data_IF_800947760322
#
_entry.id   IF_800947760322
#
_cell.length_a   1.000
_cell.length_b   1.000
_cell.length_c   1.000
_cell.angle_alpha   90.00
_cell.angle_beta   90.00
_cell.angle_gamma   90.00
#
_symmetry.space_group_name_H-M   'P 1'
#
loop_
_entity.id
_entity.type
_entity.pdbx_description
1 polymer ?
#
# COMPACT_ATOMS: atom_id res chain seq x y z
N UNK A 1 3.18 26.63 10.69
CA UNK A 1 3.13 25.99 9.19
C UNK A 1 3.68 24.35 9.43
N UNK A 2 3.68 24.01 10.64
CA UNK A 2 4.47 22.40 11.17
C UNK A 2 3.71 21.49 10.09
N UNK A 3 2.47 21.14 9.87
CA UNK A 3 1.50 20.42 9.56
C UNK A 3 1.91 19.67 7.82
N UNK A 4 2.10 21.07 6.95
CA UNK A 4 1.90 20.89 5.72
C UNK A 4 3.78 20.21 5.52
N UNK A 5 4.53 20.56 6.29
CA UNK A 5 5.79 19.81 6.06
C UNK A 5 6.07 18.42 6.47
N UNK A 6 5.38 17.84 7.39
CA UNK A 6 5.08 16.46 7.58
C UNK A 6 4.63 15.80 6.42
N UNK A 7 3.38 16.12 5.56
CA UNK A 7 2.94 15.74 4.45
C UNK A 7 3.81 15.83 3.03
N UNK A 8 4.99 16.97 3.51
CA UNK A 8 6.13 16.94 2.09
C UNK A 8 7.12 15.76 2.84
N UNK A 9 7.89 16.24 4.02
CA UNK A 9 8.84 15.35 4.62
C UNK A 9 8.88 13.80 4.21
N UNK A 10 7.79 13.13 4.66
CA UNK A 10 8.04 11.64 4.22
C UNK A 10 7.51 11.42 2.85
N UNK A 11 6.73 11.44 2.17
CA UNK A 11 7.66 11.59 0.76
C UNK A 11 8.55 11.61 0.11
N UNK A 12 8.91 12.62 0.26
CA UNK A 12 10.63 13.13 0.05
C UNK A 12 11.63 11.90 0.93
N UNK A 13 11.73 11.49 1.67
CA UNK A 13 12.58 10.96 2.41
C UNK A 13 12.49 9.07 1.75
N UNK A 14 11.69 9.14 0.71
CA UNK A 14 10.98 8.07 0.17
C UNK A 14 11.51 7.73 -1.30
N UNK A 15 12.03 9.56 -1.74
CA UNK A 15 12.14 9.66 -3.36
C UNK A 15 10.72 9.80 -4.18
N UNK A 16 9.36 9.78 -3.46
CA UNK A 16 8.68 10.40 -4.19
C UNK A 16 7.71 11.50 -3.79
N UNK A 17 7.40 12.33 -5.14
CA UNK A 17 6.16 13.69 -4.77
C UNK A 17 5.08 13.16 -3.45
N UNK A 18 4.80 13.87 -2.98
CA UNK A 18 3.27 13.67 -2.89
C UNK A 18 2.07 12.85 -3.21
N UNK A 19 2.24 13.60 -4.08
CA UNK A 19 1.29 13.05 -5.41
C UNK A 19 1.56 11.84 -5.60
N UNK A 20 2.52 11.10 -5.95
CA UNK A 20 2.83 9.95 -6.32
C UNK A 20 2.75 8.98 -5.07
N UNK A 21 3.31 9.06 -3.89
CA UNK A 21 3.20 8.33 -2.49
C UNK A 21 1.47 8.75 -2.08
N UNK A 22 0.46 9.05 -2.09
CA UNK A 22 -0.70 9.44 -1.69
C UNK A 22 -1.42 8.64 -2.66
N UNK A 23 -1.11 8.74 -3.86
CA UNK A 23 -1.77 7.70 -5.10
C UNK A 23 -1.54 5.91 -5.33
N UNK A 24 0.02 5.87 -4.95
CA UNK A 24 0.57 4.82 -4.42
C UNK A 24 0.22 4.15 -3.15
N UNK A 25 0.56 4.90 -1.57
CA UNK A 25 -0.63 4.40 -0.30
C UNK A 25 -2.16 4.13 -1.15
N UNK A 26 -2.83 5.02 -1.26
CA UNK A 26 -4.33 4.96 -1.53
C UNK A 26 -4.92 3.64 -2.74
N UNK A 27 -3.82 3.52 -3.56
CA UNK A 27 -4.34 2.22 -4.52
C UNK A 27 -3.89 0.51 -3.94
N UNK A 28 -2.82 0.82 -2.60
CA UNK A 28 -2.90 -0.03 -1.88
C UNK A 28 -3.68 -0.62 -0.88
N UNK A 29 -4.18 0.50 -0.13
CA UNK A 29 -5.12 0.47 0.76
C UNK A 29 -6.53 0.19 0.36
N UNK A 30 -6.69 0.86 -0.84
CA UNK A 30 -8.39 0.47 -1.49
C UNK A 30 -8.34 -1.19 -1.67
N UNK A 31 -7.16 -1.44 -2.22
CA UNK A 31 -7.30 -2.89 -2.72
C UNK A 31 -6.88 -3.70 -1.31
N UNK A 32 -6.39 -3.33 -0.45
CA UNK A 32 -6.09 -3.63 1.08
C UNK A 32 -7.78 -4.31 2.17
N UNK A 33 -8.43 -2.85 1.28
CA UNK A 33 -9.97 -3.02 2.05
C UNK A 33 -10.63 -3.69 1.46
N UNK A 34 -11.04 -4.05 0.09
CA UNK A 34 -11.58 -5.00 -0.55
C UNK A 34 -11.23 -6.48 -0.33
N UNK A 35 -10.18 -7.18 0.11
CA UNK A 35 -9.61 -7.76 0.14
C UNK A 35 -10.04 -8.11 1.53
N UNK A 36 -9.86 -7.43 2.42
CA UNK A 36 -10.41 -7.61 3.89
C UNK A 36 -12.37 -7.92 3.76
N UNK A 37 -12.80 -7.10 2.91
CA UNK A 37 -14.03 -7.45 2.72
C UNK A 37 -14.55 -9.02 2.16
N UNK A 38 -13.56 -9.09 1.31
CA UNK A 38 -13.60 -10.78 0.40
C UNK A 38 -13.22 -11.60 1.55
N UNK A 39 -12.49 -11.73 2.58
CA UNK A 39 -12.11 -12.64 3.32
C UNK A 39 -13.08 -12.68 4.61
N UNK A 40 -13.96 -11.63 5.21
CA UNK A 40 -15.15 -11.45 5.65
C UNK A 40 -16.35 -12.27 5.12
N UNK A 41 -16.61 -12.16 3.90
CA UNK A 41 -17.41 -12.64 3.16
C UNK A 41 -17.30 -13.98 3.32
N UNK A 42 -15.37 -14.68 2.84
CA UNK A 42 -15.38 -15.95 2.84
C UNK A 42 -15.75 -16.50 4.27
N UNK A 43 -15.45 -15.76 4.93
CA UNK A 43 -15.55 -16.43 6.73
C UNK A 43 -17.21 -16.71 7.22
N UNK A 44 -17.94 -15.80 6.42
CA UNK A 44 -18.97 -16.03 6.47
C UNK A 44 -20.19 -16.93 5.45
N UNK A 45 -19.60 -17.14 4.28
CA UNK A 45 -19.76 -17.67 3.28
C UNK A 45 -18.80 -18.37 2.40
N UNK A 46 -18.41 -19.83 2.99
CA UNK A 46 -17.25 -20.60 2.67
C UNK A 46 -16.89 -20.98 1.48
N UNK A 47 -17.94 -20.85 0.54
CA UNK A 47 -17.85 -20.80 -1.15
C UNK A 47 -17.50 -19.58 -1.67
N UNK A 48 -17.86 -18.68 -1.15
CA UNK A 48 -17.42 -17.19 -1.94
C UNK A 48 -16.35 -16.70 -1.69
N UNK A 49 -15.02 -16.15 -2.90
CA UNK A 49 -14.08 -16.20 -2.60
C UNK A 49 -13.22 -16.42 -2.08
N UNK A 50 -13.22 -17.88 -2.48
CA UNK A 50 -12.24 -19.11 -1.69
C UNK A 50 -10.62 -18.98 -1.67
N UNK A 51 -10.11 -18.05 -2.89
CA UNK A 51 -8.81 -18.03 -3.41
C UNK A 51 -8.39 -16.38 -2.98
N UNK A 52 -9.59 -15.49 -3.36
CA UNK A 52 -9.27 -13.93 -3.65
C UNK A 52 -8.76 -13.15 -3.15
N UNK A 53 -9.10 -13.52 -1.15
CA UNK A 53 -8.60 -12.86 -0.09
C UNK A 53 -7.07 -13.07 -0.42
N UNK A 54 -7.11 -14.53 -0.20
CA UNK A 54 -5.17 -14.72 -0.17
C UNK A 54 -4.85 -14.21 -1.79
N UNK A 55 -4.85 -14.10 -2.52
CA UNK A 55 -4.53 -13.72 -3.98
C UNK A 55 -4.16 -12.68 -3.67
N UNK A 56 -5.28 -11.48 -3.39
CA UNK A 56 -4.84 -10.26 -2.82
C UNK A 56 -4.05 -10.29 -2.17
N UNK A 57 -3.88 -10.73 -0.99
CA UNK A 57 -2.87 -10.47 0.04
C UNK A 57 -1.89 -10.65 -0.10
N UNK A 58 -1.15 -11.76 -0.82
CA UNK A 58 0.14 -12.44 -1.50
C UNK A 58 0.41 -11.02 -2.18
N UNK A 59 -0.43 -10.80 -3.47
CA UNK A 59 -0.08 -9.64 -4.48
C UNK A 59 0.48 -8.35 -3.88
N UNK A 60 -0.33 -8.01 -2.90
CA UNK A 60 -0.42 -6.55 -2.24
C UNK A 60 1.01 -6.62 -1.27
N UNK A 61 0.96 -8.20 -0.76
CA UNK A 61 2.14 -8.05 0.36
C UNK A 61 3.50 -7.86 -0.66
N UNK A 62 3.75 -8.48 -1.99
CA UNK A 62 4.53 -8.05 -2.91
C UNK A 62 4.97 -6.58 -3.06
N UNK A 63 4.10 -6.22 -3.78
CA UNK A 63 3.87 -5.05 -4.45
C UNK A 63 4.39 -3.85 -2.92
N UNK A 64 4.00 -4.16 -1.77
CA UNK A 64 4.43 -3.32 -0.49
C UNK A 64 5.60 -3.50 -0.05
N UNK A 65 6.52 -4.79 -0.11
CA UNK A 65 7.62 -5.17 0.00
C UNK A 65 8.60 -4.62 -0.89
N UNK A 66 8.41 -4.17 -2.76
CA UNK A 66 9.03 -3.92 -3.31
C UNK A 66 9.44 -2.09 -3.32
N UNK A 67 8.03 -1.99 -2.98
CA UNK A 67 7.86 -0.45 -2.86
C UNK A 67 8.86 0.17 -1.62
N UNK A 68 8.95 -1.05 -0.09
CA UNK A 68 9.61 -0.39 0.74
C UNK A 68 10.99 -0.81 -0.01
N UNK A 69 11.30 -1.64 -0.63
CA UNK A 69 12.83 -2.19 -0.85
C UNK A 69 13.32 -0.96 -1.83
N UNK A 70 12.46 -0.11 -2.71
CA UNK A 70 12.84 0.94 -3.52
C UNK A 70 13.14 2.44 -3.04
N UNK A 71 12.39 2.54 -1.63
CA UNK A 71 12.41 3.56 -0.42
C UNK A 71 13.83 3.24 0.09
N UNK A 72 13.83 1.83 0.47
CA UNK A 72 15.36 1.64 1.27
C UNK A 72 16.48 1.53 1.05
N UNK A 73 16.41 1.65 -0.27
CA UNK A 73 17.83 1.92 -1.48
C UNK A 73 17.58 3.01 -2.13
N UNK A 74 16.68 4.49 -1.68
CA UNK A 74 16.72 5.81 -1.94
C UNK A 74 18.01 6.70 -1.61
N UNK A 75 18.83 7.30 -2.18
CA UNK A 75 19.87 7.82 -1.84
C UNK A 75 19.35 9.27 -2.56
N UNK A 76 18.92 10.17 -1.59
CA UNK A 76 18.93 11.85 -2.00
C UNK A 76 19.99 12.29 -2.72
N UNK A 77 20.15 13.04 -4.13
CA UNK A 77 20.71 13.58 -4.55
C UNK A 77 21.26 14.52 -3.62
N UNK A 78 23.01 14.56 -3.48
CA UNK A 78 23.34 15.38 -2.63
C UNK A 78 23.28 17.31 -3.10
#
# INVERSE_FOLDING_TARGET
>A
MAIVDKFKAHPTSVGESYFQHLNGASSIGTRMIIAGVACLLHGLFPFLFTRTGSNMLFKLHQEASERRHRADTYQPAE
#
